data_IF_390117334208
#
_entry.id   IF_390117334208
#
_cell.length_a   1.000
_cell.length_b   1.000
_cell.length_c   1.000
_cell.angle_alpha   90.00
_cell.angle_beta   90.00
_cell.angle_gamma   90.00
#
_symmetry.space_group_name_H-M   'P 1'
#
loop_
_entity.id
_entity.type
_entity.pdbx_description
1 polymer ?
#
# COMPACT_ATOMS: atom_id res chain seq x y z
N UNK A 1 21.30 10.75 -7.91
CA UNK A 1 20.44 9.94 -6.28
C UNK A 1 20.82 11.07 -5.75
N UNK A 2 19.41 11.97 -4.70
CA UNK A 2 20.02 12.63 -3.97
C UNK A 2 20.52 12.26 -2.82
N UNK A 3 21.38 13.13 -2.26
CA UNK A 3 21.81 12.34 -0.59
C UNK A 3 20.64 11.87 0.26
N UNK A 4 21.05 10.82 1.02
CA UNK A 4 19.96 9.91 1.62
C UNK A 4 19.02 10.96 2.39
N UNK A 5 19.66 12.11 2.78
CA UNK A 5 18.79 12.94 4.06
C UNK A 5 17.96 13.80 3.08
N UNK A 6 18.21 14.02 1.73
CA UNK A 6 17.32 14.39 1.34
C UNK A 6 16.06 14.05 0.73
N UNK A 7 16.15 12.73 -0.20
CA UNK A 7 15.08 11.57 -0.24
C UNK A 7 14.31 11.36 0.70
N UNK A 8 15.06 11.17 2.35
CA UNK A 8 13.79 11.24 3.16
C UNK A 8 13.28 12.25 3.48
N UNK A 9 13.66 13.63 3.79
CA UNK A 9 12.62 14.55 3.98
C UNK A 9 11.72 14.95 2.50
N UNK A 10 11.94 14.78 1.60
CA UNK A 10 10.85 14.66 0.43
C UNK A 10 10.36 13.78 0.34
N UNK A 11 10.12 12.90 0.67
CA UNK A 11 9.17 11.33 1.43
C UNK A 11 8.29 11.91 2.70
N UNK A 12 9.22 12.56 3.37
CA UNK A 12 8.34 13.04 4.39
C UNK A 12 7.55 14.16 4.49
N UNK A 13 7.54 14.90 3.58
CA UNK A 13 6.97 16.20 2.79
C UNK A 13 5.98 15.88 2.29
N UNK A 14 6.36 14.46 1.12
CA UNK A 14 4.99 13.98 0.64
C UNK A 14 3.91 13.48 1.41
N UNK A 15 4.45 12.52 2.11
CA UNK A 15 3.72 11.55 3.62
C UNK A 15 2.58 12.56 4.01
N UNK A 16 3.13 13.32 4.79
CA UNK A 16 2.52 14.65 5.48
C UNK A 16 1.58 15.19 4.73
N UNK A 17 1.54 15.40 3.46
CA UNK A 17 1.16 16.06 2.63
C UNK A 17 -0.65 16.08 2.90
N UNK A 18 -1.28 17.37 2.48
CA UNK A 18 -2.15 17.13 2.35
C UNK A 18 -3.18 17.48 0.44
N UNK A 19 -4.33 16.95 0.57
CA UNK A 19 -4.60 16.94 -1.23
C UNK A 19 -6.04 17.33 -0.41
N UNK A 20 -6.67 18.55 -1.31
CA UNK A 20 -8.13 19.37 -1.13
C UNK A 20 -8.35 19.26 0.24
N UNK A 21 -7.50 19.46 1.52
CA UNK A 21 -7.73 19.52 2.81
C UNK A 21 -7.64 18.10 2.98
N UNK A 22 -7.57 16.89 3.15
CA UNK A 22 -7.34 16.03 3.32
C UNK A 22 -6.20 15.07 3.05
N UNK A 23 -5.37 14.82 5.21
CA UNK A 23 -4.00 14.50 4.98
C UNK A 23 -3.83 12.97 4.00
N UNK A 24 -2.70 12.92 3.03
CA UNK A 24 -3.01 11.28 2.99
C UNK A 24 -2.69 10.13 3.65
N UNK A 25 -1.80 10.29 4.93
CA UNK A 25 -2.01 8.95 5.68
C UNK A 25 -2.46 9.00 6.46
N UNK A 26 -3.73 10.39 7.04
CA UNK A 26 -4.44 9.95 8.46
C UNK A 26 -5.71 9.12 8.20
N UNK A 27 -5.92 8.40 7.61
CA UNK A 27 -7.29 7.16 7.69
C UNK A 27 -6.28 5.92 7.47
N UNK A 28 -5.05 5.81 6.44
CA UNK A 28 -4.46 4.78 6.16
C UNK A 28 -4.24 3.79 7.21
N UNK A 29 -4.09 2.18 6.45
CA UNK A 29 -4.13 1.63 7.81
C UNK A 29 -2.53 1.06 8.24
N UNK A 30 -1.83 1.94 7.18
CA UNK A 30 -0.36 1.72 6.89
C UNK A 30 0.46 3.08 7.78
N UNK A 31 1.21 2.45 8.48
CA UNK A 31 2.20 4.04 9.13
C UNK A 31 2.82 4.67 8.05
N UNK A 32 2.99 5.81 8.32
CA UNK A 32 3.82 7.03 7.52
C UNK A 32 5.30 6.07 7.30
N UNK A 33 5.83 5.93 8.38
CA UNK A 33 7.26 5.46 8.61
C UNK A 33 7.69 4.43 7.54
N UNK A 34 6.44 3.47 7.35
CA UNK A 34 6.74 2.39 6.57
C UNK A 34 6.69 2.60 5.10
N UNK A 35 5.88 3.60 5.05
CA UNK A 35 5.95 4.43 3.23
C UNK A 35 7.20 4.67 2.84
N UNK A 36 7.90 5.84 3.74
CA UNK A 36 8.68 6.43 4.05
C UNK A 36 9.79 5.26 3.42
N UNK A 37 10.28 4.21 4.43
CA UNK A 37 10.89 2.93 4.52
C UNK A 37 10.73 2.48 3.22
N UNK A 38 9.92 1.85 2.82
CA UNK A 38 9.44 1.44 1.57
C UNK A 38 10.15 2.03 0.01
N UNK A 39 9.91 3.56 0.07
CA UNK A 39 10.08 4.36 -0.57
C UNK A 39 11.62 5.02 -0.70
N UNK A 40 12.45 4.78 0.23
CA UNK A 40 13.98 4.56 0.28
C UNK A 40 14.46 3.28 -0.36
N UNK A 41 13.75 2.26 -0.17
CA UNK A 41 14.25 0.93 -0.51
C UNK A 41 14.49 0.96 -1.87
N UNK A 42 15.52 -0.08 -2.64
CA UNK A 42 15.22 -0.25 -3.73
C UNK A 42 13.36 -1.25 -3.56
N UNK A 43 13.38 -1.38 -5.72
CA UNK A 43 11.97 -2.06 -6.03
C UNK A 43 11.48 -3.06 -5.09
N UNK A 44 12.76 -3.79 -4.84
CA UNK A 44 12.52 -5.13 -4.28
C UNK A 44 13.03 -5.79 -2.62
N UNK A 45 12.90 -3.99 -2.44
CA UNK A 45 13.44 -4.09 -0.80
C UNK A 45 12.46 -4.28 0.04
N UNK A 46 12.94 -5.62 1.13
CA UNK A 46 11.48 -6.25 1.79
C UNK A 46 11.73 -5.65 3.39
N UNK A 47 10.34 -4.57 3.92
CA UNK A 47 10.59 -4.56 5.13
C UNK A 47 9.64 -5.32 6.37
N UNK A 48 10.36 -5.62 7.39
CA UNK A 48 9.65 -5.95 8.08
C UNK A 48 8.37 -5.31 8.97
N UNK A 49 7.37 -5.87 8.98
CA UNK A 49 5.53 -6.03 9.33
C UNK A 49 5.55 -6.45 10.07
N UNK A 50 4.54 -5.72 11.10
CA UNK A 50 3.84 -5.97 12.17
C UNK A 50 2.52 -5.67 11.52
N UNK A 51 1.37 -7.00 11.34
CA UNK A 51 -0.01 -7.23 11.20
C UNK A 51 -0.77 -7.42 11.81
N UNK A 52 -1.82 -6.61 12.16
CA UNK A 52 -2.87 -6.78 12.83
C UNK A 52 -4.21 -7.17 12.23
N UNK A 53 -5.01 -8.38 13.02
CA UNK A 53 -6.15 -8.22 12.14
C UNK A 53 -7.22 -7.49 12.76
N UNK A 54 -8.08 -7.53 11.60
CA UNK A 54 -9.20 -6.75 11.74
C UNK A 54 -10.19 -7.35 13.43
N UNK A 55 -10.83 -6.54 14.35
CA UNK A 55 -11.18 -7.08 15.13
C UNK A 55 -12.36 -8.03 15.26
N UNK A 56 -12.72 -9.32 14.09
CA UNK A 56 -13.48 -9.85 14.00
C UNK A 56 -12.45 -11.26 13.20
N UNK A 57 -11.34 -11.36 13.34
CA UNK A 57 -10.69 -12.01 12.41
C UNK A 57 -9.22 -12.71 13.56
N UNK A 58 -8.74 -13.43 13.26
CA UNK A 58 -7.76 -13.72 13.89
C UNK A 58 -6.63 -13.86 13.36
N UNK A 59 -5.10 -14.05 13.73
CA UNK A 59 -3.81 -13.69 13.43
C UNK A 59 -3.32 -14.61 12.42
N UNK A 60 -3.75 -16.13 12.74
CA UNK A 60 -4.09 -17.83 11.82
C UNK A 60 -4.82 -17.22 10.77
N UNK A 61 -5.84 -16.84 10.56
CA UNK A 61 -6.95 -16.12 9.40
C UNK A 61 -6.30 -15.21 8.47
N UNK A 62 -5.51 -14.21 8.95
CA UNK A 62 -4.69 -13.39 8.13
C UNK A 62 -3.86 -14.10 7.44
N UNK A 63 -2.69 -15.01 8.02
CA UNK A 63 -1.69 -15.18 7.88
C UNK A 63 -2.17 -16.45 6.57
N UNK A 64 -3.07 -17.19 6.30
CA UNK A 64 -4.01 -17.76 6.06
C UNK A 64 -4.09 -17.14 4.39
N UNK A 65 -5.12 -16.05 4.45
CA UNK A 65 -5.48 -15.37 3.41
C UNK A 65 -4.47 -14.56 2.79
N UNK A 66 -3.05 -13.66 3.61
CA UNK A 66 -2.21 -13.43 3.01
C UNK A 66 -1.57 -14.53 2.54
N UNK A 67 -0.50 -15.48 2.97
CA UNK A 67 0.11 -16.59 2.11
C UNK A 67 -0.55 -16.91 0.96
N UNK A 68 -2.23 -17.17 1.15
CA UNK A 68 -2.65 -17.49 -0.66
C UNK A 68 -2.45 -16.43 -1.58
N UNK A 69 -2.01 -14.97 -1.17
CA UNK A 69 -1.94 -13.97 -1.85
C UNK A 69 -0.57 -13.94 -2.41
N UNK A 70 0.24 -14.18 -1.84
CA UNK A 70 1.60 -14.35 -2.04
C UNK A 70 2.12 -15.45 -3.09
N UNK A 71 1.37 -16.13 -2.91
CA UNK A 71 1.57 -17.74 -3.40
C UNK A 71 2.69 -18.20 -2.94
N UNK A 72 2.84 -19.96 -3.05
CA UNK A 72 3.33 -20.91 -2.97
C UNK A 72 4.69 -20.87 -2.50
N UNK A 73 5.70 -19.52 -2.87
CA UNK A 73 7.08 -19.25 -3.04
C UNK A 73 7.34 -18.54 -1.40
N UNK A 74 6.82 -18.04 -0.87
CA UNK A 74 6.83 -17.59 0.19
C UNK A 74 6.99 -17.82 1.57
N UNK A 75 6.83 -18.83 1.88
CA UNK A 75 6.80 -19.83 3.68
C UNK A 75 7.52 -19.23 4.49
N UNK A 76 8.82 -18.72 3.99
CA UNK A 76 10.08 -17.70 4.70
C UNK A 76 9.71 -16.48 5.43
N UNK A 77 8.46 -15.65 4.91
CA UNK A 77 8.02 -14.47 5.00
C UNK A 77 7.26 -14.21 6.14
N UNK A 78 6.34 -15.29 6.62
CA UNK A 78 5.58 -14.58 7.56
C UNK A 78 5.25 -15.52 9.03
N UNK A 79 5.21 -15.31 9.59
CA UNK A 79 5.28 -15.31 11.38
C UNK A 79 4.14 -15.33 12.00
N UNK A 80 3.15 -15.91 12.59
CA UNK A 80 2.02 -15.28 13.44
C UNK A 80 2.02 -15.98 15.10
N UNK A 81 1.88 -14.54 15.32
CA UNK A 81 1.15 -15.29 17.15
C UNK A 81 -0.01 -15.06 17.85
N UNK A 82 -0.87 -15.46 18.72
CA UNK A 82 -2.26 -14.74 18.80
C UNK A 82 -2.80 -13.80 18.15
N UNK A 83 -1.56 -12.57 18.02
CA UNK A 83 -2.73 -11.14 17.90
C UNK A 83 -2.14 -10.71 16.50
N UNK A 84 -0.60 -11.10 16.38
CA UNK A 84 0.18 -10.14 15.40
C UNK A 84 0.41 -11.55 14.24
N UNK A 85 0.46 -10.77 12.91
CA UNK A 85 0.77 -11.55 11.91
C UNK A 85 2.44 -11.07 11.44
N UNK A 86 3.79 -10.78 12.12
CA UNK A 86 5.06 -10.30 11.32
C UNK A 86 5.31 -11.15 9.75
N UNK A 87 6.03 -10.19 8.89
CA UNK A 87 5.34 -9.98 7.79
C UNK A 87 6.84 -9.37 6.90
N UNK A 88 7.73 -9.70 6.38
CA UNK A 88 8.55 -9.63 4.99
C UNK A 88 7.86 -8.76 3.89
N UNK A 89 7.72 -7.98 3.53
CA UNK A 89 6.97 -7.73 2.59
C UNK A 89 7.78 -6.37 1.72
N UNK A 90 8.00 -6.65 0.35
CA UNK A 90 8.28 -5.10 -0.42
C UNK A 90 6.90 -4.42 -0.75
N UNK A 91 7.07 -3.31 -1.29
CA UNK A 91 5.89 -2.38 -1.68
C UNK A 91 4.97 -2.95 -2.59
N UNK A 92 5.42 -4.07 -3.27
CA UNK A 92 4.42 -4.59 -4.55
C UNK A 92 3.80 -5.84 -3.62
N UNK A 93 3.90 -6.52 -2.94
CA UNK A 93 3.74 -7.46 -1.57
C UNK A 93 2.46 -6.70 -1.08
N UNK A 94 3.36 -6.04 -0.51
CA UNK A 94 2.10 -5.16 0.70
C UNK A 94 0.72 -4.12 -0.10
N UNK A 95 1.00 -3.39 -1.59
CA UNK A 95 0.02 -2.98 -2.19
C UNK A 95 -1.02 -4.23 -2.79
N UNK A 96 -0.41 -5.49 -3.32
CA UNK A 96 -1.66 -6.60 -4.02
C UNK A 96 -1.56 -7.44 -3.07
N UNK A 97 -1.30 -7.67 -2.12
CA UNK A 97 -1.62 -8.82 -1.44
C UNK A 97 -1.89 -8.46 0.14
N UNK A 98 -1.51 -7.64 0.79
CA UNK A 98 -1.87 -6.98 2.58
C UNK A 98 -2.85 -6.06 2.58
N UNK A 99 -3.07 -5.08 1.76
CA UNK A 99 -3.55 -3.71 1.85
C UNK A 99 -5.07 -3.87 1.28
N UNK A 100 -5.31 -5.15 0.03
CA UNK A 100 -6.86 -5.75 -0.14
C UNK A 100 -7.80 -6.27 1.36
N UNK A 101 -6.64 -6.77 1.86
CA UNK A 101 -7.21 -7.54 3.15
C UNK A 101 -7.89 -6.22 4.06
N UNK A 102 -7.66 -4.77 4.21
CA UNK A 102 -8.04 -4.15 5.00
C UNK A 102 -9.11 -3.18 4.61
N UNK A 103 -9.81 -2.99 5.77
CA UNK A 103 -11.47 -2.42 5.52
C UNK A 103 -10.73 -0.76 4.46
N UNK A 104 -10.00 -0.14 4.86
CA UNK A 104 -10.00 0.95 4.25
C UNK A 104 -9.76 0.61 3.18
N UNK A 105 -9.07 -0.57 2.22
CA UNK A 105 -8.89 -1.06 0.59
C UNK A 105 -10.29 -0.74 0.23
N UNK A 106 -11.40 -1.92 1.08
CA UNK A 106 -12.56 -1.90 0.75
C UNK A 106 -13.56 -0.50 0.63
N UNK A 107 -13.09 0.65 1.97
CA UNK A 107 -13.67 1.36 1.58
C UNK A 107 -13.88 3.01 0.57
N UNK A 108 -12.53 2.59 0.39
CA UNK A 108 -11.94 4.21 -0.51
C UNK A 108 -11.19 3.46 -1.70
N UNK A 109 -11.53 1.99 -2.48
CA UNK A 109 -10.95 1.53 -3.71
C UNK A 109 -12.26 1.34 -4.22
N UNK A 110 -12.56 -0.06 -3.19
CA UNK A 110 -14.23 -0.55 -3.98
C UNK A 110 -15.54 0.25 -4.03
N UNK A 111 -15.50 1.49 -3.39
CA UNK A 111 -16.55 2.30 -3.73
C UNK A 111 -16.66 2.65 -4.46
N UNK A 112 -17.55 2.38 -5.34
CA UNK A 112 -18.18 2.93 -6.84
C UNK A 112 -18.24 4.30 -6.33
N UNK A 113 -18.17 5.90 -7.04
CA UNK A 113 -19.21 6.48 -7.55
C UNK A 113 -19.68 5.73 -8.53
N UNK A 114 -20.55 5.88 -9.69
CA UNK A 114 -21.44 5.70 -10.76
C UNK A 114 -20.44 5.79 -11.44
N UNK A 115 -18.92 5.96 -11.90
CA UNK A 115 -18.18 6.36 -13.16
C UNK A 115 -16.80 5.15 -12.31
N UNK A 116 -16.67 4.95 -11.32
CA UNK A 116 -15.42 3.91 -11.03
C UNK A 116 -15.32 2.48 -11.73
N UNK A 117 -14.80 1.86 -12.07
CA UNK A 117 -14.18 0.62 -12.29
C UNK A 117 -14.46 -0.42 -11.12
N UNK A 118 -15.60 -1.40 -11.24
CA UNK A 118 -16.31 -2.20 -10.37
C UNK A 118 -15.00 -3.38 -10.21
N UNK A 119 -14.34 -3.58 -9.40
CA UNK A 119 -13.26 -4.64 -9.33
C UNK A 119 -12.14 -4.54 -8.41
N UNK A 120 -11.65 -6.24 -8.01
CA UNK A 120 -10.28 -5.90 -7.45
C UNK A 120 -9.29 -5.74 -8.19
N UNK A 121 -8.89 -4.19 -7.74
CA UNK A 121 -7.71 -3.24 -8.10
C UNK A 121 -6.56 -4.12 -8.46
N UNK A 122 -6.41 -5.53 -8.43
CA UNK A 122 -5.43 -6.37 -9.01
C UNK A 122 -5.98 -7.07 -10.43
N UNK A 123 -7.40 -7.09 -10.62
CA UNK A 123 -7.78 -7.68 -11.51
C UNK A 123 -7.95 -6.02 -12.56
N UNK A 124 -8.32 -5.27 -11.88
CA UNK A 124 -7.98 -4.20 -13.32
C UNK A 124 -6.97 -3.53 -13.56
N UNK A 125 -5.89 -3.78 -12.59
CA UNK A 125 -4.50 -3.71 -13.09
C UNK A 125 -3.16 -5.00 -13.92
N UNK A 126 -4.28 -5.82 -13.92
CA UNK A 126 -3.90 -7.17 -14.98
C UNK A 126 -4.50 -6.67 -16.14
N UNK A 127 -5.33 -5.69 -16.36
CA UNK A 127 -5.58 -5.07 -17.83
C UNK A 127 -4.63 -3.93 -18.25
N UNK A 128 -3.83 -3.99 -19.48
CA UNK A 128 -2.29 -3.36 -19.82
C UNK A 128 -2.80 -1.95 -19.68
N UNK A 129 -4.23 -1.62 -20.51
CA UNK A 129 -4.96 -0.33 -20.83
C UNK A 129 -5.64 0.48 -19.49
N UNK A 130 -5.93 -0.45 -18.74
CA UNK A 130 -6.65 0.62 -17.39
C UNK A 130 -5.10 0.75 -16.46
N UNK A 131 -4.33 -0.18 -16.48
CA UNK A 131 -2.65 -0.39 -15.89
C UNK A 131 -2.22 1.43 -16.50
N UNK A 132 -2.38 1.39 -17.63
CA UNK A 132 -1.70 2.66 -18.21
C UNK A 132 -2.25 3.77 -17.94
N UNK A 133 -3.65 4.09 -17.93
CA UNK A 133 -4.54 4.99 -17.71
C UNK A 133 -4.21 5.31 -15.98
N UNK A 134 -4.33 4.33 -14.84
CA UNK A 134 -4.23 4.96 -13.91
C UNK A 134 -2.74 5.37 -13.48
N UNK A 135 -1.61 5.22 -14.07
CA UNK A 135 -0.55 5.08 -13.87
C UNK A 135 -0.31 6.63 -14.64
N UNK A 136 -0.88 7.23 -15.81
CA UNK A 136 -0.72 8.41 -16.26
C UNK A 136 -1.82 9.41 -15.42
N UNK A 137 -2.88 9.13 -14.54
CA UNK A 137 -3.59 9.76 -14.33
C UNK A 137 -2.74 9.75 -12.84
N UNK A 138 -2.00 9.11 -12.23
CA UNK A 138 -1.16 9.23 -11.25
C UNK A 138 -0.34 10.44 -11.15
N UNK A 139 0.18 10.21 -11.99
CA UNK A 139 1.80 11.11 -12.66
C UNK A 139 1.32 12.27 -12.83
N UNK A 140 -0.11 12.97 -13.60
CA UNK A 140 -0.85 13.93 -13.94
C UNK A 140 -0.95 14.73 -12.53
N UNK A 141 -1.27 13.23 -11.63
CA UNK A 141 -2.14 14.19 -9.96
C UNK A 141 -0.63 14.43 -9.49
N UNK A 142 0.19 13.93 -9.23
CA UNK A 142 1.25 14.33 -8.43
C UNK A 142 2.22 15.41 -9.46
N UNK A 143 1.71 15.49 -10.48
CA UNK A 143 2.91 17.00 -11.23
C UNK A 143 2.24 18.00 -10.81
N UNK A 144 0.54 17.95 -10.94
CA UNK A 144 -0.12 19.21 -10.31
C UNK A 144 -0.21 19.59 -9.41
N UNK A 145 0.30 18.79 -8.28
CA UNK A 145 0.90 18.87 -7.20
C UNK A 145 1.86 19.87 -6.83
N UNK A 146 3.24 19.38 -7.77
CA UNK A 146 4.45 19.89 -8.13
C UNK A 146 4.22 21.48 -8.31
N UNK A 147 3.26 22.12 -8.68
CA UNK A 147 3.14 23.55 -9.42
C UNK A 147 2.43 24.01 -8.52
N UNK A 148 2.52 24.12 -7.08
CA UNK A 148 1.49 24.82 -6.35
C UNK A 148 1.96 25.23 -5.04
N UNK A 149 3.64 25.42 -5.09
CA UNK A 149 4.35 25.47 -4.22
C UNK A 149 4.97 27.01 -4.14
#
# INVERSE_FOLDING_TARGET
MPAPNQAHAALEDLVFASVAGARLTQDSPILPDVWIELGLGADDALVDLLLTPHRRSSALALARALDGRLGRAQEARLAHTQGIVAAHLDLRDLIRAALPLTGWWQRYLLVPDDVAPTGDLVALLADPALARAIREGLVRGLEAQGRGA
#
